data_IF_962258854345
#
_entry.id   IF_962258854345
#
_cell.length_a   1.000
_cell.length_b   1.000
_cell.length_c   1.000
_cell.angle_alpha   90.00
_cell.angle_beta   90.00
_cell.angle_gamma   90.00
#
_symmetry.space_group_name_H-M   'P 1'
#
loop_
_entity.id
_entity.type
_entity.pdbx_description
1 polymer ?
#
# COMPACT_ATOMS: atom_id res chain seq x y z
N UNK A 1 39.29 -6.90 -18.85
CA UNK A 1 38.40 -6.68 -17.66
C UNK A 1 37.22 -7.68 -17.80
N UNK A 2 36.81 -8.63 -17.13
CA UNK A 2 35.73 -9.32 -17.06
C UNK A 2 34.27 -8.92 -16.60
N UNK A 3 33.51 -8.35 -18.05
CA UNK A 3 32.41 -8.28 -17.26
C UNK A 3 31.67 -8.48 -16.59
N UNK A 4 31.33 -8.20 -15.02
CA UNK A 4 30.50 -9.04 -14.06
C UNK A 4 28.75 -8.63 -14.97
N UNK A 5 28.30 -9.88 -14.93
CA UNK A 5 26.88 -9.82 -15.56
C UNK A 5 26.40 -9.51 -14.36
N UNK A 6 25.03 -8.16 -13.99
CA UNK A 6 24.45 -8.00 -13.51
C UNK A 6 22.84 -8.35 -13.39
N UNK A 7 22.10 -9.33 -12.66
CA UNK A 7 20.92 -9.65 -12.94
C UNK A 7 19.73 -8.42 -12.20
N UNK A 8 18.85 -8.22 -12.59
CA UNK A 8 17.80 -7.01 -12.17
C UNK A 8 16.81 -7.74 -12.23
N UNK A 9 15.96 -7.78 -10.84
CA UNK A 9 14.63 -8.17 -10.02
C UNK A 9 13.63 -7.43 -9.90
N UNK A 10 12.48 -7.26 -10.47
CA UNK A 10 11.51 -6.53 -9.88
C UNK A 10 11.15 -7.53 -8.76
N UNK A 11 11.05 -7.08 -7.32
CA UNK A 11 10.58 -7.77 -6.73
C UNK A 11 8.97 -7.74 -6.34
N UNK A 12 8.32 -6.47 -6.84
CA UNK A 12 7.23 -6.55 -6.73
C UNK A 12 6.49 -7.36 -7.87
N UNK A 13 6.64 -7.56 -9.09
CA UNK A 13 7.16 -8.52 -10.29
C UNK A 13 6.54 -9.80 -9.74
N UNK A 14 7.73 -10.30 -9.17
CA UNK A 14 8.56 -11.26 -9.19
C UNK A 14 7.20 -12.00 -7.56
N UNK A 15 6.74 -10.90 -6.28
CA UNK A 15 5.86 -11.57 -5.94
C UNK A 15 4.34 -11.67 -6.60
N UNK A 16 3.76 -11.03 -7.07
CA UNK A 16 2.80 -11.49 -8.26
C UNK A 16 2.59 -12.69 -9.06
N UNK A 17 3.73 -12.95 -9.44
CA UNK A 17 3.81 -14.20 -9.99
C UNK A 17 3.98 -15.30 -9.41
N UNK A 18 4.48 -15.16 -8.14
CA UNK A 18 4.23 -16.20 -6.79
C UNK A 18 3.34 -16.13 -6.50
N UNK A 19 2.51 -14.95 -6.02
CA UNK A 19 1.17 -15.26 -5.32
C UNK A 19 -0.19 -14.90 -5.72
N UNK A 20 0.01 -14.98 -6.77
CA UNK A 20 -1.02 -13.60 -8.01
C UNK A 20 -1.81 -12.26 -7.15
N UNK A 21 -1.26 -11.86 -6.13
CA UNK A 21 -1.67 -10.80 -5.46
C UNK A 21 -0.96 -10.04 -5.42
N UNK A 22 -1.79 -8.42 -5.55
CA UNK A 22 -0.45 -6.96 -5.58
C UNK A 22 0.51 -7.13 -4.59
N UNK A 23 1.43 -6.39 -4.76
CA UNK A 23 2.34 -6.21 -3.80
C UNK A 23 2.24 -4.91 -2.94
N UNK A 24 2.49 -5.24 -1.65
CA UNK A 24 1.82 -3.62 -0.88
C UNK A 24 3.28 -3.13 -0.45
N UNK A 25 3.88 -1.93 -1.00
CA UNK A 25 5.28 -1.66 -0.55
C UNK A 25 5.55 -0.89 0.15
N UNK A 26 4.17 0.05 0.35
CA UNK A 26 4.22 1.05 1.24
C UNK A 26 2.92 1.30 2.11
N UNK A 27 2.86 1.62 3.37
CA UNK A 27 1.48 1.95 3.83
C UNK A 27 1.81 2.76 5.04
N UNK A 28 0.60 4.15 5.36
CA UNK A 28 0.89 4.79 6.06
C UNK A 28 -0.07 4.20 7.34
N UNK A 29 1.45 4.29 8.60
CA UNK A 29 0.92 3.75 9.61
C UNK A 29 1.33 4.75 10.85
N UNK A 30 0.81 4.53 12.07
CA UNK A 30 0.71 5.47 12.91
C UNK A 30 0.21 4.40 14.53
N UNK A 31 0.94 5.51 15.82
CA UNK A 31 0.36 5.15 17.14
C UNK A 31 -1.07 5.27 17.35
N UNK A 32 -1.93 4.24 17.73
CA UNK A 32 -3.12 4.51 17.52
C UNK A 32 -3.76 5.52 18.46
N UNK A 33 -2.90 5.98 19.22
CA UNK A 33 -3.56 7.13 20.49
C UNK A 33 -3.40 8.16 19.29
N UNK A 34 -3.04 8.33 18.07
CA UNK A 34 -2.93 9.58 17.29
C UNK A 34 -3.75 9.43 16.18
N UNK A 35 -3.88 7.95 15.75
CA UNK A 35 -5.13 7.77 14.73
C UNK A 35 -6.29 8.29 14.88
N UNK A 36 -6.65 9.87 15.12
CA UNK A 36 -8.00 10.33 15.07
C UNK A 36 -8.54 9.81 14.23
N UNK A 37 -10.03 10.43 13.30
CA UNK A 37 -10.71 10.12 12.40
C UNK A 37 -9.87 11.61 11.73
N UNK A 38 -10.13 12.32 12.35
CA UNK A 38 -9.04 13.81 11.93
C UNK A 38 -7.76 13.74 10.78
N UNK A 39 -7.28 13.16 11.97
CA UNK A 39 -5.83 12.67 11.25
C UNK A 39 -6.22 12.02 9.76
N UNK A 40 -7.02 10.76 10.01
CA UNK A 40 -7.26 10.23 8.61
C UNK A 40 -7.75 10.94 7.34
N UNK A 41 -8.72 11.95 7.68
CA UNK A 41 -9.35 12.59 6.63
C UNK A 41 -8.02 13.49 6.73
N UNK A 42 -7.48 14.02 7.04
CA UNK A 42 -5.99 14.85 6.67
C UNK A 42 -5.15 14.14 5.60
N UNK A 43 -4.83 13.08 5.77
CA UNK A 43 -4.39 11.77 4.79
C UNK A 43 -4.93 11.41 3.69
N UNK A 44 -6.09 11.47 3.74
CA UNK A 44 -6.90 11.22 2.48
C UNK A 44 -7.02 12.37 1.65
N UNK A 45 -7.16 13.65 2.45
CA UNK A 45 -7.05 14.82 1.93
C UNK A 45 -5.89 15.51 0.38
N UNK A 46 -4.80 14.90 1.53
CA UNK A 46 -3.67 15.15 0.93
C UNK A 46 -3.40 14.30 -0.03
N UNK A 47 -3.89 13.17 -0.02
CA UNK A 47 -4.13 12.12 -1.40
C UNK A 47 -4.67 12.65 -2.38
N UNK A 48 -5.59 13.59 -2.17
CA UNK A 48 -6.33 13.60 -3.25
C UNK A 48 -5.95 15.36 -4.01
N UNK A 49 -5.41 15.60 -3.16
CA UNK A 49 -4.49 16.84 -3.34
C UNK A 49 -3.52 16.92 -4.55
N UNK A 50 -2.90 15.77 -3.72
CA UNK A 50 -1.36 15.29 -4.45
C UNK A 50 -1.87 14.33 -5.90
N UNK A 51 -3.27 13.45 -6.02
CA UNK A 51 -3.70 13.06 -7.36
C UNK A 51 -4.05 14.31 -8.52
N UNK A 52 -4.54 15.20 -7.72
CA UNK A 52 -4.86 16.24 -8.63
C UNK A 52 -3.88 17.04 -9.30
N UNK A 53 -2.80 17.16 -8.71
CA UNK A 53 -1.33 17.94 -9.22
C UNK A 53 -0.38 17.00 -9.56
N UNK A 54 -0.61 15.70 -10.40
CA UNK A 54 0.72 14.63 -10.56
C UNK A 54 1.41 15.26 -11.90
N UNK A 55 0.74 16.39 -12.49
CA UNK A 55 1.71 17.18 -14.21
C UNK A 55 2.44 17.95 -13.25
N UNK A 56 1.82 18.55 -12.27
CA UNK A 56 2.83 19.85 -11.46
C UNK A 56 3.79 19.12 -10.65
N UNK A 57 3.53 17.76 -10.11
CA UNK A 57 4.35 17.16 -9.34
C UNK A 57 5.48 16.82 -10.28
N UNK A 58 4.89 15.71 -11.09
CA UNK A 58 6.09 15.58 -11.98
C UNK A 58 6.57 16.38 -12.86
N UNK A 59 6.53 17.70 -13.20
CA UNK A 59 7.26 18.40 -14.25
C UNK A 59 8.01 18.94 -12.83
N UNK A 60 7.99 18.97 -11.87
CA UNK A 60 8.99 19.94 -10.27
C UNK A 60 10.19 18.68 -10.29
N UNK A 61 9.28 17.75 -9.64
CA UNK A 61 10.14 16.13 -10.18
C UNK A 61 11.30 16.47 -11.01
N UNK A 62 10.89 16.15 -12.45
CA UNK A 62 11.57 16.28 -13.82
C UNK A 62 13.08 16.58 -13.64
N UNK A 63 12.69 18.18 -12.95
CA UNK A 63 14.45 18.96 -12.28
C UNK A 63 15.58 18.81 -11.68
N UNK A 64 14.86 17.42 -10.27
CA UNK A 64 15.56 16.91 -9.56
C UNK A 64 16.07 16.16 -10.19
N UNK A 65 15.91 15.01 -10.81
CA UNK A 65 15.67 13.84 -11.11
C UNK A 65 16.35 13.65 -12.68
N UNK A 66 16.83 14.74 -13.24
CA UNK A 66 16.93 14.77 -14.74
C UNK A 66 16.36 13.42 -15.45
N UNK A 67 14.71 13.55 -15.36
CA UNK A 67 14.11 12.57 -16.17
C UNK A 67 12.84 12.97 -16.85
N UNK A 68 12.77 12.93 -17.53
CA UNK A 68 11.26 13.29 -18.28
C UNK A 68 9.85 13.44 -17.83
N UNK A 69 9.31 14.54 -17.74
CA UNK A 69 8.04 14.78 -16.87
C UNK A 69 7.11 13.96 -17.51
N UNK A 70 7.16 13.70 -18.62
CA UNK A 70 6.19 12.17 -19.13
C UNK A 70 6.74 10.86 -18.63
N UNK A 71 7.79 10.43 -18.45
CA UNK A 71 7.95 9.60 -18.06
C UNK A 71 7.67 9.04 -16.39
N UNK A 72 8.09 10.36 -15.52
CA UNK A 72 7.63 10.29 -14.20
C UNK A 72 6.02 10.27 -14.03
N UNK A 73 5.12 11.22 -14.95
CA UNK A 73 3.81 10.92 -14.95
C UNK A 73 3.17 9.57 -15.06
N UNK A 74 4.33 9.36 -16.22
CA UNK A 74 3.57 7.63 -16.78
C UNK A 74 4.23 6.84 -15.23
N UNK A 75 5.05 6.84 -14.56
CA UNK A 75 5.17 5.82 -13.14
C UNK A 75 4.07 6.26 -11.99
N UNK A 76 3.98 8.08 -12.07
CA UNK A 76 2.53 7.90 -11.22
C UNK A 76 1.66 7.17 -11.25
N UNK A 77 1.31 6.64 -12.36
CA UNK A 77 -0.34 6.85 -12.95
C UNK A 77 -0.25 5.43 -13.55
N UNK A 78 0.54 5.14 -13.72
CA UNK A 78 0.25 3.67 -14.04
C UNK A 78 1.03 2.35 -13.36
N UNK A 79 2.38 2.80 -12.76
CA UNK A 79 3.13 1.78 -11.89
C UNK A 79 2.71 1.73 -10.50
N UNK A 80 2.21 2.95 -9.33
CA UNK A 80 1.75 3.11 -8.09
C UNK A 80 -0.05 3.39 -8.49
N UNK A 81 -0.06 3.01 -7.54
CA UNK A 81 -1.84 2.25 -6.96
C UNK A 81 -1.13 3.12 -5.32
N UNK A 82 -2.36 4.39 -5.09
CA UNK A 82 -2.79 4.99 -4.11
C UNK A 82 -3.71 4.07 -3.57
N UNK A 83 -4.42 3.03 -3.42
CA UNK A 83 -5.39 2.89 -2.82
C UNK A 83 -4.97 1.11 -2.10
N UNK A 84 -5.69 1.59 -1.24
CA UNK A 84 -5.52 -0.30 -0.34
C UNK A 84 -6.87 -1.17 -0.36
N UNK A 85 -7.33 -1.36 -1.34
CA UNK A 85 -8.97 -1.91 -1.68
C UNK A 85 -8.49 -3.50 -1.17
N UNK A 86 -9.48 -4.22 -1.15
CA UNK A 86 -9.65 -5.13 -0.49
C UNK A 86 -8.26 -6.35 -1.38
N UNK A 87 -7.85 -6.95 -2.41
CA UNK A 87 -7.14 -7.13 -2.83
C UNK A 87 -5.48 -6.88 -2.65
N UNK A 88 -5.50 -6.05 -2.51
CA UNK A 88 -4.19 -4.85 -1.88
C UNK A 88 -4.25 -5.77 -0.37
N UNK A 89 -5.31 -5.19 0.66
CA UNK A 89 -5.33 -5.90 1.49
C UNK A 89 -4.92 -7.56 1.82
N UNK A 90 -5.53 -8.48 1.30
CA UNK A 90 -5.37 -9.62 0.71
C UNK A 90 -4.35 -9.60 0.42
N UNK A 91 -3.07 -9.41 -0.29
CA UNK A 91 -1.56 -9.52 -0.49
C UNK A 91 -1.00 -8.82 0.47
N UNK A 92 -1.18 -8.26 1.30
CA UNK A 92 -0.12 -7.40 2.57
C UNK A 92 -0.94 -8.42 3.40
N UNK A 93 -1.67 -9.13 3.65
CA UNK A 93 -2.31 -10.20 5.03
C UNK A 93 -1.20 -11.61 4.15
N UNK A 94 -1.08 -11.60 3.32
CA UNK A 94 -0.39 -13.19 3.00
C UNK A 94 1.23 -12.79 2.79
N UNK A 95 1.57 -11.96 3.01
CA UNK A 95 3.07 -10.96 3.43
C UNK A 95 3.48 -11.28 4.62
N UNK A 96 2.45 -10.96 5.39
CA UNK A 96 2.81 -10.92 6.91
C UNK A 96 2.27 -12.34 6.75
N UNK A 97 1.79 -13.55 6.79
CA UNK A 97 1.80 -14.86 6.79
C UNK A 97 3.11 -15.39 6.07
N UNK A 98 3.64 -15.36 5.37
CA UNK A 98 4.53 -15.57 4.23
C UNK A 98 5.94 -15.30 5.58
N UNK A 99 6.25 -13.88 6.14
CA UNK A 99 7.45 -13.21 6.59
C UNK A 99 7.44 -14.26 7.95
N UNK A 100 6.03 -14.00 8.89
CA UNK A 100 5.90 -14.76 10.16
C UNK A 100 6.32 -16.08 10.09
N UNK A 101 5.82 -16.60 8.55
CA UNK A 101 6.08 -18.69 8.60
C UNK A 101 7.85 -18.75 8.55
N UNK A 102 8.62 -17.76 7.54
CA UNK A 102 9.97 -17.37 7.18
C UNK A 102 11.12 -17.08 8.87
N UNK A 103 9.79 -16.75 9.66
CA UNK A 103 10.48 -16.29 11.14
C UNK A 103 11.23 -15.07 10.96
N UNK A 104 11.00 -14.07 9.98
CA UNK A 104 11.64 -12.75 9.64
C UNK A 104 10.67 -11.47 10.66
N UNK A 105 9.41 -12.27 11.07
CA UNK A 105 8.67 -11.07 11.65
C UNK A 105 8.19 -12.15 13.29
N UNK A 106 7.52 -11.78 14.22
CA UNK A 106 7.05 -12.53 15.69
C UNK A 106 5.29 -13.15 14.53
N UNK A 107 4.73 -14.03 15.24
CA UNK A 107 3.84 -14.20 14.55
C UNK A 107 2.60 -13.09 14.83
N UNK A 108 1.32 -13.25 14.08
CA UNK A 108 0.22 -12.61 14.01
C UNK A 108 -0.07 -11.13 15.17
N UNK A 109 0.33 -10.16 14.72
CA UNK A 109 -0.71 -9.11 14.81
C UNK A 109 -1.55 -9.06 14.34
N UNK A 110 -3.05 -8.91 13.84
CA UNK A 110 -3.88 -8.83 12.57
C UNK A 110 -3.80 -6.92 12.34
N UNK A 111 -3.64 -6.76 11.21
CA UNK A 111 -3.81 -5.23 10.67
C UNK A 111 -5.06 -4.47 11.38
N UNK A 112 -5.00 -3.32 12.11
CA UNK A 112 -6.17 -2.59 12.51
C UNK A 112 -6.21 -1.43 11.64
N UNK A 113 -7.26 -0.99 11.02
CA UNK A 113 -7.58 0.33 10.17
C UNK A 113 -7.83 1.40 11.04
N UNK A 114 -7.21 2.15 11.05
CA UNK A 114 -7.74 3.81 11.55
C UNK A 114 -9.72 3.94 10.71
N UNK A 115 -10.49 3.83 11.61
CA UNK A 115 -11.61 4.51 10.59
C UNK A 115 -11.68 5.66 10.40
N UNK A 116 -12.64 6.05 8.86
CA UNK A 116 -12.82 7.27 8.18
C UNK A 116 -14.02 8.16 9.16
N UNK A 117 -14.18 9.19 9.26
CA UNK A 117 -15.13 9.85 9.98
C UNK A 117 -16.72 9.18 9.68
N UNK A 118 -16.66 9.09 7.73
CA UNK A 118 -17.88 8.47 7.71
C UNK A 118 -18.13 7.32 6.64
N UNK A 119 -17.41 6.13 7.14
CA UNK A 119 -17.47 4.89 6.96
C UNK A 119 -18.43 4.42 7.98
N UNK A 120 -19.84 3.79 7.09
CA UNK A 120 -20.43 2.64 8.61
C UNK A 120 -19.20 1.44 8.47
N UNK A 121 -19.54 1.17 9.68
CA UNK A 121 -18.46 -0.01 10.45
C UNK A 121 -19.43 -1.48 9.08
N UNK A 122 -18.20 -2.09 8.75
CA UNK A 122 -18.78 -3.41 8.38
C UNK A 122 -20.03 -3.90 9.15
N UNK A 123 -20.91 -3.81 9.00
CA UNK A 123 -22.02 -4.60 10.17
C UNK A 123 -21.24 -6.25 10.38
N UNK A 124 -20.82 -6.23 12.00
CA UNK A 124 -20.35 -7.32 12.89
C UNK A 124 -21.22 -8.61 12.40
N UNK A 125 -21.49 -9.69 11.55
CA UNK A 125 -22.09 -11.07 11.49
C UNK A 125 -21.89 -11.74 12.66
N UNK A 126 -22.84 -11.00 13.55
CA UNK A 126 -23.18 -11.68 14.86
C UNK A 126 -23.74 -13.34 14.70
N UNK A 127 -23.40 -14.07 14.51
CA UNK A 127 -23.97 -15.25 14.44
C UNK A 127 -24.02 -15.31 15.97
N UNK A 128 -25.25 -15.39 16.10
CA UNK A 128 -26.02 -16.15 17.07
C UNK A 128 -25.87 -17.22 16.91
N UNK A 129 -25.52 -18.07 18.14
CA UNK A 129 -25.72 -19.57 18.34
C UNK A 129 -26.86 -19.36 18.98
N UNK A 130 -28.05 -19.91 18.57
CA UNK A 130 -29.14 -20.50 19.70
C UNK A 130 -29.11 -21.81 19.46
N UNK A 131 -28.36 -22.49 20.80
CA UNK A 131 -28.96 -23.62 21.83
C UNK A 131 -29.98 -23.75 21.89
N UNK A 132 -30.90 -25.70 21.16
CA UNK A 132 -31.61 -25.90 21.91
C UNK A 132 -30.97 -27.60 21.79
#
# INVERSE_FOLDING_TARGET
>A
PGFETIFVYDVAFQWREMTSKPCVLAIWAGRREFMTPEVVADFQASKEYGLARLREIAEAASIKLDMPPRALKHYLLDNIHFGLEREYLEGLNLYYEKAAAAGLIPRDRPLEFAALPDAEAPASSSTARRGA
#
